data_IF_255414271475
#
_entry.id   IF_255414271475
#
_cell.length_a   1.000
_cell.length_b   1.000
_cell.length_c   1.000
_cell.angle_alpha   90.00
_cell.angle_beta   90.00
_cell.angle_gamma   90.00
#
_symmetry.space_group_name_H-M   'P 1'
#
loop_
_entity.id
_entity.type
_entity.pdbx_description
1 polymer ?
#
# COMPACT_ATOMS: atom_id res chain seq x y z
N UNK A 1 -11.38 19.87 -34.34
CA UNK A 1 -12.63 19.27 -33.41
C UNK A 1 -11.98 17.73 -33.63
N UNK A 2 -11.90 17.03 -31.91
CA UNK A 2 -12.16 17.25 -30.86
C UNK A 2 -11.05 16.98 -29.84
N UNK A 3 -11.63 17.86 -28.99
CA UNK A 3 -10.97 18.20 -27.20
C UNK A 3 -11.50 18.21 -26.50
N UNK A 4 -12.92 17.81 -26.58
CA UNK A 4 -14.11 18.04 -25.25
C UNK A 4 -13.88 16.81 -24.53
N UNK A 5 -13.02 15.41 -24.67
CA UNK A 5 -13.60 14.52 -23.61
C UNK A 5 -12.82 13.97 -22.78
N UNK A 6 -12.06 14.84 -22.57
CA UNK A 6 -10.44 14.46 -21.34
C UNK A 6 -10.44 15.46 -20.21
N UNK A 7 -11.52 16.30 -20.15
CA UNK A 7 -11.36 17.12 -18.68
C UNK A 7 -12.11 16.84 -17.23
N UNK A 8 -12.92 15.31 -17.47
CA UNK A 8 -13.79 14.81 -16.24
C UNK A 8 -13.07 13.82 -15.34
N UNK A 9 -11.51 14.02 -15.79
CA UNK A 9 -10.48 12.86 -14.82
C UNK A 9 -9.85 13.78 -13.61
N UNK A 10 -9.39 15.30 -14.00
CA UNK A 10 -8.65 15.86 -13.58
C UNK A 10 -8.86 16.37 -11.81
N UNK A 11 -10.10 16.14 -11.21
CA UNK A 11 -10.25 16.75 -10.33
C UNK A 11 -9.51 15.66 -8.88
N UNK A 12 -9.03 14.18 -9.14
CA UNK A 12 -8.94 13.88 -8.25
C UNK A 12 -7.42 13.89 -7.88
N UNK A 13 -6.44 14.15 -8.37
CA UNK A 13 -5.17 14.15 -8.24
C UNK A 13 -4.57 15.10 -7.07
N UNK A 14 -5.14 15.94 -6.43
CA UNK A 14 -4.49 17.38 -5.76
C UNK A 14 -5.18 16.82 -4.01
N UNK A 15 -5.37 15.41 -3.86
CA UNK A 15 -5.57 14.68 -2.20
C UNK A 15 -4.03 14.59 -1.40
N UNK A 16 -3.76 15.45 -0.31
CA UNK A 16 -2.30 15.28 -0.06
C UNK A 16 -2.37 13.64 0.67
N UNK A 17 -1.89 13.25 0.61
CA UNK A 17 -2.14 11.32 0.76
C UNK A 17 -1.26 11.56 2.14
N UNK A 18 -2.14 11.05 3.30
CA UNK A 18 -1.21 11.00 4.51
C UNK A 18 -0.31 9.79 4.58
N UNK A 19 0.87 9.68 4.72
CA UNK A 19 1.85 9.17 4.24
C UNK A 19 2.14 8.07 5.54
N UNK A 20 0.83 7.92 6.61
CA UNK A 20 0.64 7.54 7.81
C UNK A 20 -0.64 6.39 7.84
N UNK A 21 -0.27 4.91 6.99
CA UNK A 21 -0.84 3.98 7.41
C UNK A 21 -0.87 3.32 8.51
N UNK A 22 -1.44 4.19 10.14
CA UNK A 22 -1.10 3.90 11.49
C UNK A 22 -1.99 3.16 11.59
N UNK A 23 -2.83 2.64 10.76
CA UNK A 23 -4.36 1.61 10.83
C UNK A 23 -4.00 0.20 9.88
N UNK A 24 -3.12 0.61 9.03
CA UNK A 24 -2.89 -0.96 8.18
C UNK A 24 -2.03 -1.95 9.15
N UNK A 25 -1.09 -1.50 9.30
CA UNK A 25 0.50 -2.32 10.01
C UNK A 25 -0.26 -3.35 11.51
N UNK A 26 -1.11 -2.02 12.42
CA UNK A 26 -1.51 -3.10 13.22
C UNK A 26 -2.63 -3.97 12.28
N UNK A 27 -3.49 -3.97 11.79
CA UNK A 27 -4.71 -4.72 11.22
C UNK A 27 -3.66 -5.84 10.47
N UNK A 28 -2.87 -5.90 9.92
CA UNK A 28 -2.13 -7.19 9.72
C UNK A 28 -0.99 -7.41 10.65
N UNK A 29 -0.90 -7.02 11.75
CA UNK A 29 0.14 -7.67 12.76
C UNK A 29 -1.34 -8.44 13.46
N UNK A 30 -2.59 -8.09 14.15
CA UNK A 30 -3.71 -8.78 13.74
C UNK A 30 -4.31 -9.91 13.39
N UNK A 31 -4.33 -9.50 12.30
CA UNK A 31 -4.64 -10.55 10.66
C UNK A 31 -3.70 -11.80 10.93
N UNK A 32 -2.62 -11.73 11.37
CA UNK A 32 -1.39 -12.80 11.81
C UNK A 32 -1.86 -13.56 12.70
N UNK A 33 -1.68 -12.74 14.01
CA UNK A 33 -2.15 -13.45 15.36
C UNK A 33 -3.53 -14.35 15.09
N UNK A 34 -4.80 -14.02 14.39
CA UNK A 34 -5.97 -14.59 14.12
C UNK A 34 -5.36 -15.74 13.62
N UNK A 35 -4.57 -15.91 12.79
CA UNK A 35 -4.23 -16.82 11.93
C UNK A 35 -3.51 -17.71 12.18
N UNK A 36 -2.52 -17.40 13.28
CA UNK A 36 -1.67 -18.28 14.42
C UNK A 36 -2.61 -18.97 15.48
N UNK A 37 -3.97 -17.95 15.82
CA UNK A 37 -4.84 -18.86 16.28
C UNK A 37 -5.95 -20.10 15.74
N UNK A 38 -5.90 -19.85 14.69
CA UNK A 38 -6.57 -20.99 13.98
C UNK A 38 -5.61 -21.94 13.78
N UNK A 39 -4.39 -21.89 13.06
CA UNK A 39 -3.15 -22.84 13.45
C UNK A 39 -3.50 -23.54 14.39
N UNK A 40 -3.12 -22.95 15.47
CA UNK A 40 -3.18 -23.45 16.76
C UNK A 40 -4.55 -24.22 17.54
N UNK A 41 -5.59 -23.81 16.64
CA UNK A 41 -6.70 -24.49 17.07
C UNK A 41 -6.80 -26.07 16.35
N UNK A 42 -6.64 -25.84 14.53
CA UNK A 42 -6.19 -27.02 13.63
C UNK A 42 -5.51 -27.99 14.65
N UNK A 43 -4.45 -27.90 15.03
CA UNK A 43 -3.43 -28.90 15.61
C UNK A 43 -3.82 -29.37 16.73
N UNK A 44 -4.27 -28.40 17.52
CA UNK A 44 -4.51 -29.29 19.15
C UNK A 44 -6.33 -30.25 18.45
N UNK A 45 -6.91 -30.02 17.87
CA UNK A 45 -8.23 -30.90 17.30
C UNK A 45 -7.31 -32.26 16.37
N UNK A 46 -6.57 -31.83 15.93
CA UNK A 46 -5.67 -32.98 15.05
C UNK A 46 -4.65 -33.77 16.19
N UNK A 47 -4.36 -33.22 17.28
CA UNK A 47 -3.86 -33.72 18.32
C UNK A 47 -4.41 -34.73 19.21
N UNK A 48 -5.66 -33.88 19.04
CA UNK A 48 -6.90 -34.96 20.28
C UNK A 48 -7.88 -35.92 19.69
N UNK A 49 -7.90 -35.56 17.71
CA UNK A 49 -8.11 -37.22 17.08
C UNK A 49 -7.28 -38.19 17.17
N UNK A 50 -5.66 -38.18 17.29
CA UNK A 50 -4.83 -38.63 16.96
C UNK A 50 -4.14 -39.38 18.68
N UNK A 51 -4.99 -38.68 19.27
CA UNK A 51 -4.75 -39.79 20.69
C UNK A 51 -6.17 -40.61 21.11
N UNK A 52 -7.01 -39.83 20.38
CA UNK A 52 -8.23 -41.22 20.67
C UNK A 52 -8.05 -42.25 19.61
N UNK A 53 -6.89 -42.72 18.58
CA UNK A 53 -6.99 -42.97 18.08
C UNK A 53 -8.04 -43.65 16.62
N UNK A 54 -8.05 -42.56 16.14
CA UNK A 54 -10.19 -42.14 15.66
C UNK A 54 -9.42 -41.12 14.46
N UNK A 55 -8.15 -41.62 12.91
CA UNK A 55 -8.05 -40.76 12.35
C UNK A 55 -8.99 -40.29 11.24
N UNK A 56 -9.83 -41.41 11.59
CA UNK A 56 -10.90 -41.26 10.27
C UNK A 56 -11.89 -40.38 10.36
N UNK A 57 -12.55 -39.64 11.35
CA UNK A 57 -13.42 -38.58 12.08
C UNK A 57 -13.38 -37.74 11.66
N UNK A 58 -14.01 -36.75 10.65
CA UNK A 58 -14.23 -35.28 10.01
C UNK A 58 -13.42 -34.70 11.44
N UNK A 59 -12.67 -33.61 11.27
CA UNK A 59 -12.18 -32.32 11.64
C UNK A 59 -13.60 -31.73 11.93
N UNK A 60 -14.15 -30.85 13.20
CA UNK A 60 -15.33 -30.06 13.00
C UNK A 60 -15.02 -28.96 11.94
N UNK A 61 -15.07 -29.15 11.34
CA UNK A 61 -15.30 -28.10 9.70
C UNK A 61 -15.74 -26.54 10.07
N UNK A 62 -16.94 -26.48 11.31
CA UNK A 62 -17.47 -25.13 11.81
C UNK A 62 -16.36 -24.27 12.21
N UNK A 63 -15.55 -24.39 13.25
CA UNK A 63 -14.68 -24.24 13.71
C UNK A 63 -12.73 -23.26 12.92
N UNK A 64 -12.91 -24.31 11.93
CA UNK A 64 -11.78 -24.19 11.46
C UNK A 64 -12.15 -22.90 9.97
N UNK A 65 -13.10 -23.26 9.65
CA UNK A 65 -14.29 -22.45 8.37
C UNK A 65 -14.42 -20.81 8.85
N UNK A 66 -14.94 -20.82 10.50
CA UNK A 66 -15.30 -19.42 10.87
C UNK A 66 -13.63 -19.03 10.76
N UNK A 67 -12.68 -19.12 11.27
CA UNK A 67 -11.28 -18.48 11.94
C UNK A 67 -10.73 -18.60 10.72
N UNK A 68 -10.34 -19.21 9.56
CA UNK A 68 -9.77 -18.70 8.95
C UNK A 68 -10.25 -18.08 7.63
N UNK A 69 -11.49 -18.04 7.83
CA UNK A 69 -12.66 -16.96 6.55
C UNK A 69 -12.08 -15.19 7.41
N UNK A 70 -12.61 -15.74 8.78
CA UNK A 70 -12.41 -13.94 9.39
C UNK A 70 -10.98 -14.02 9.13
N UNK A 71 -9.66 -14.36 9.14
CA UNK A 71 -8.13 -13.81 9.24
C UNK A 71 -7.91 -13.97 7.95
N UNK A 72 -8.58 -14.31 6.80
CA UNK A 72 -8.66 -13.93 5.56
C UNK A 72 -8.94 -13.20 5.08
N UNK A 73 -10.26 -12.46 5.85
CA UNK A 73 -11.13 -11.55 5.09
C UNK A 73 -10.34 -9.80 5.71
N UNK A 74 -9.83 -10.38 7.34
CA UNK A 74 -9.24 -9.38 7.72
C UNK A 74 -7.46 -8.95 7.02
N UNK A 75 -7.32 -9.88 6.61
CA UNK A 75 -6.00 -10.01 6.33
C UNK A 75 -5.78 -9.37 4.72
N UNK A 76 -6.68 -9.56 3.73
CA UNK A 76 -7.30 -8.92 2.82
C UNK A 76 -7.56 -7.16 2.95
N UNK A 77 -8.07 -7.06 4.06
CA UNK A 77 -8.02 -5.64 4.22
C UNK A 77 -7.40 -4.73 4.77
N UNK A 78 -6.39 -5.61 5.73
CA UNK A 78 -5.20 -4.97 6.23
C UNK A 78 -4.17 -4.98 5.02
N UNK A 79 -3.90 -5.40 3.97
CA UNK A 79 -3.03 -5.34 3.12
C UNK A 79 -3.38 -4.78 1.96
N UNK A 80 -4.97 -4.59 1.83
CA UNK A 80 -5.24 -3.40 1.19
C UNK A 80 -5.02 -2.10 1.34
N UNK A 81 -5.36 -1.47 3.25
CA UNK A 81 -4.94 -0.74 3.42
C UNK A 81 -3.59 0.00 3.32
N UNK A 82 -2.67 -1.21 3.56
CA UNK A 82 -1.22 -0.83 3.55
C UNK A 82 -0.62 -0.45 2.03
N UNK A 83 -1.27 -0.57 0.89
CA UNK A 83 -0.66 -1.08 -0.20
C UNK A 83 -0.75 0.99 -0.60
N UNK A 84 0.62 1.36 -0.98
CA UNK A 84 1.18 2.63 -0.99
C UNK A 84 0.16 3.06 -2.21
N UNK A 85 -0.35 4.53 -2.37
CA UNK A 85 -0.93 5.05 -2.95
C UNK A 85 -0.13 5.02 -4.55
N UNK A 86 -1.24 4.86 -5.54
CA UNK A 86 -0.74 4.59 -7.16
C UNK A 86 -0.04 6.28 -7.39
N UNK A 87 0.91 5.76 -7.86
CA UNK A 87 1.77 7.50 -8.51
C UNK A 87 0.85 7.29 -9.85
N UNK A 88 0.63 8.62 -10.18
CA UNK A 88 0.66 9.36 -11.72
C UNK A 88 1.61 9.04 -12.41
N UNK A 89 1.53 8.47 -13.62
CA UNK A 89 2.62 8.11 -14.70
C UNK A 89 2.55 9.12 -15.77
N UNK A 90 1.43 10.00 -15.61
CA UNK A 90 1.30 10.69 -16.72
C UNK A 90 2.41 12.26 -16.95
N UNK A 91 3.11 12.27 -17.96
CA UNK A 91 3.55 13.34 -18.20
C UNK A 91 3.32 14.33 -17.96
N UNK A 92 1.95 15.27 -18.04
CA UNK A 92 1.48 16.00 -17.46
C UNK A 92 1.53 16.09 -16.49
N UNK A 93 0.86 14.95 -15.47
CA UNK A 93 0.52 15.26 -13.87
C UNK A 93 2.04 15.72 -13.59
N UNK A 94 3.49 15.02 -13.82
CA UNK A 94 4.28 14.95 -13.02
C UNK A 94 5.09 16.81 -13.92
N UNK A 95 4.58 17.16 -14.92
CA UNK A 95 5.19 18.34 -15.81
C UNK A 95 4.34 19.74 -14.33
N UNK A 96 3.09 19.04 -14.40
CA UNK A 96 2.27 20.53 -13.68
C UNK A 96 3.28 20.58 -11.75
N UNK A 97 3.88 19.44 -11.53
CA UNK A 97 4.42 19.68 -9.74
C UNK A 97 5.90 20.55 -10.07
N UNK A 98 6.71 20.66 -11.18
CA UNK A 98 7.95 21.59 -11.47
C UNK A 98 7.58 22.59 -11.77
N UNK A 99 8.25 23.41 -11.52
CA UNK A 99 8.40 24.95 -11.77
C UNK A 99 9.41 25.25 -12.91
N UNK A 100 9.04 26.56 -13.52
CA UNK A 100 9.80 26.64 -14.72
C UNK A 100 11.02 27.08 -14.49
N UNK A 101 11.72 27.38 -13.18
CA UNK A 101 13.00 27.65 -13.16
C UNK A 101 13.77 26.43 -12.80
N UNK A 102 13.10 25.21 -12.30
CA UNK A 102 13.66 24.15 -12.89
C UNK A 102 14.23 23.06 -13.78
N UNK A 103 13.20 23.40 -14.37
CA UNK A 103 13.51 23.44 -16.14
C UNK A 103 14.17 23.59 -16.74
N UNK A 104 14.29 25.25 -16.46
CA UNK A 104 15.02 25.52 -17.03
C UNK A 104 16.84 25.78 -16.74
N UNK A 105 16.70 25.77 -15.60
CA UNK A 105 18.39 25.89 -14.94
C UNK A 105 19.31 24.88 -15.52
N UNK A 106 19.28 24.17 -16.28
CA UNK A 106 19.83 23.07 -17.48
C UNK A 106 21.21 22.73 -17.15
N UNK A 107 21.20 22.48 -15.46
CA UNK A 107 22.71 22.24 -14.67
C UNK A 107 23.69 21.76 -15.38
N UNK A 108 23.58 21.02 -16.81
CA UNK A 108 24.44 20.50 -17.39
C UNK A 108 25.58 21.36 -18.41
N UNK A 109 24.58 22.79 -18.42
CA UNK A 109 25.26 24.24 -18.89
C UNK A 109 25.41 25.29 -17.94
N UNK A 110 25.41 25.12 -16.54
CA UNK A 110 25.30 25.93 -15.51
C UNK A 110 27.13 27.01 -16.42
N UNK A 111 26.56 27.99 -16.55
CA UNK A 111 27.51 28.92 -16.61
C UNK A 111 27.60 30.09 -15.36
N UNK A 112 29.04 29.83 -14.94
CA UNK A 112 29.25 30.45 -13.40
C UNK A 112 30.29 31.93 -13.78
N UNK A 113 30.27 32.32 -14.84
CA UNK A 113 30.47 33.79 -15.13
C UNK A 113 28.82 34.48 -15.57
N UNK A 114 28.88 34.88 -14.44
CA UNK A 114 27.41 35.48 -14.63
C UNK A 114 27.47 36.51 -13.28
N UNK A 115 26.46 37.66 -13.36
CA UNK A 115 26.80 39.01 -12.54
C UNK A 115 26.26 38.54 -10.54
N UNK A 116 26.07 37.43 -10.40
CA UNK A 116 26.12 37.11 -9.16
C UNK A 116 27.22 36.77 -8.70
N UNK A 117 28.49 36.30 -9.53
CA UNK A 117 30.22 36.05 -9.13
C UNK A 117 30.43 37.60 -8.66
N UNK A 118 30.10 38.80 -8.94
CA UNK A 118 30.51 40.06 -8.54
C UNK A 118 30.02 40.47 -7.30
N UNK A 119 28.36 40.09 -6.63
CA UNK A 119 27.27 40.24 -5.96
C UNK A 119 27.86 39.18 -5.19
N UNK A 120 27.74 37.97 -5.00
CA UNK A 120 27.96 37.25 -3.70
C UNK A 120 29.21 36.67 -4.08
N UNK A 121 29.97 36.81 -3.40
CA UNK A 121 31.53 36.19 -3.51
C UNK A 121 31.65 34.42 -3.04
N UNK A 122 31.18 34.26 -4.23
CA UNK A 122 30.98 32.69 -4.52
C UNK A 122 32.19 31.94 -5.32
#
# INVERSE_FOLDING_TARGET
MPIHCMQVTSHFSNLPVPHNSMLGKPLLLVASLLLSHAVYTVYNQLSHLKALRQPDKPISLNIVYYECTLALIIGVLGASLNAPPLKDITWASEMRKRTIDEMDARPGFANYISRARSLHRI
#
